data_IF_565080145043
#
_entry.id   IF_565080145043
#
_cell.length_a   1.000
_cell.length_b   1.000
_cell.length_c   1.000
_cell.angle_alpha   90.00
_cell.angle_beta   90.00
_cell.angle_gamma   90.00
#
_symmetry.space_group_name_H-M   'P 1'
#
loop_
_entity.id
_entity.type
_entity.pdbx_description
1 polymer ?
#
# COMPACT_ATOMS: atom_id res chain seq x y z
N UNK A 1 -49.33 -29.45 22.28
CA UNK A 1 -47.42 -30.01 22.12
C UNK A 1 -47.11 -29.28 20.89
N UNK A 2 -46.91 -28.08 21.73
CA UNK A 2 -45.45 -27.32 22.96
C UNK A 2 -44.39 -27.71 22.13
N UNK A 3 -43.70 -26.89 21.55
CA UNK A 3 -42.25 -26.76 20.84
C UNK A 3 -42.26 -25.72 19.86
N UNK A 4 -42.08 -24.28 19.80
CA UNK A 4 -41.16 -23.68 20.98
C UNK A 4 -39.71 -23.72 21.21
N UNK A 5 -38.94 -23.01 21.11
CA UNK A 5 -37.12 -22.84 21.03
C UNK A 5 -36.33 -23.04 19.56
N UNK A 6 -35.65 -23.08 19.13
CA UNK A 6 -34.73 -21.41 19.76
C UNK A 6 -34.45 -20.67 18.16
N UNK A 7 -34.63 -19.65 18.67
CA UNK A 7 -33.76 -18.44 17.38
C UNK A 7 -32.39 -18.26 17.62
N UNK A 8 -31.49 -19.44 16.79
CA UNK A 8 -30.23 -19.35 17.11
C UNK A 8 -29.71 -17.92 16.32
N UNK A 9 -29.31 -16.95 17.06
CA UNK A 9 -28.26 -16.18 16.13
C UNK A 9 -27.04 -16.29 16.21
N UNK A 10 -26.95 -17.35 15.13
CA UNK A 10 -25.24 -17.16 14.99
C UNK A 10 -24.40 -16.15 14.44
N UNK A 11 -24.20 -15.33 15.77
CA UNK A 11 -23.06 -14.01 15.65
C UNK A 11 -22.31 -13.95 14.69
N UNK A 12 -21.54 -14.51 13.96
CA UNK A 12 -20.05 -14.35 13.21
C UNK A 12 -19.88 -13.45 13.61
N UNK A 13 -18.85 -13.23 14.69
CA UNK A 13 -18.17 -12.09 15.13
C UNK A 13 -17.24 -12.03 14.17
N UNK A 14 -16.67 -11.08 13.08
CA UNK A 14 -15.75 -10.66 12.50
C UNK A 14 -14.45 -10.11 12.84
N UNK A 15 -13.89 -11.16 13.49
CA UNK A 15 -12.32 -11.02 13.84
C UNK A 15 -11.71 -10.52 12.48
N UNK A 16 -11.95 -9.35 12.41
CA UNK A 16 -10.61 -8.49 11.35
C UNK A 16 -9.79 -8.36 12.33
N UNK A 17 -9.04 -9.45 12.45
CA UNK A 17 -7.72 -9.49 12.65
C UNK A 17 -7.06 -8.42 11.57
N UNK A 18 -6.63 -7.30 11.76
CA UNK A 18 -6.03 -6.32 11.22
C UNK A 18 -4.66 -6.75 11.78
N UNK A 19 -3.52 -7.16 11.58
CA UNK A 19 -2.67 -7.75 11.28
C UNK A 19 -2.04 -6.34 11.23
N UNK A 20 -1.66 -6.05 12.44
CA UNK A 20 -1.04 -4.62 12.69
C UNK A 20 0.71 -5.78 12.22
N UNK A 21 1.06 -5.67 11.05
CA UNK A 21 2.72 -6.34 11.33
C UNK A 21 3.03 -5.07 11.38
N UNK A 22 4.62 -5.58 12.15
CA UNK A 22 5.18 -4.88 12.57
C UNK A 22 5.96 -4.00 11.45
N UNK A 23 6.24 -3.03 11.46
CA UNK A 23 7.04 -1.94 10.16
C UNK A 23 7.99 -2.94 9.85
N UNK A 24 8.37 -4.20 9.58
CA UNK A 24 9.62 -4.34 8.36
C UNK A 24 9.65 -3.24 6.97
N UNK A 25 10.85 -2.92 7.17
CA UNK A 25 10.91 -2.26 6.28
C UNK A 25 10.72 -2.94 5.18
N UNK A 26 10.18 -2.24 3.76
CA UNK A 26 9.43 -3.06 2.76
C UNK A 26 10.98 -3.51 2.08
N UNK A 27 10.90 -4.75 1.50
CA UNK A 27 11.85 -5.13 0.55
C UNK A 27 12.16 -4.45 -0.65
N UNK A 28 13.27 -3.70 -1.34
CA UNK A 28 12.86 -2.85 -2.39
C UNK A 28 13.98 -3.60 -3.29
N UNK A 29 13.57 -4.11 -4.40
CA UNK A 29 14.16 -5.12 -5.30
C UNK A 29 15.37 -3.50 -5.71
N UNK A 30 14.61 -2.73 -6.90
CA UNK A 30 15.17 -1.42 -7.75
C UNK A 30 14.47 -0.54 -7.34
N UNK A 31 15.35 0.94 -7.32
CA UNK A 31 14.85 1.97 -7.01
C UNK A 31 15.68 2.91 -8.18
N UNK A 32 15.02 3.48 -9.02
CA UNK A 32 15.46 4.24 -10.38
C UNK A 32 15.13 5.68 -10.16
N UNK A 33 14.14 6.07 -9.06
CA UNK A 33 13.32 7.30 -9.10
C UNK A 33 14.45 8.36 -9.15
N UNK A 34 15.27 8.49 -8.88
CA UNK A 34 16.30 9.71 -8.26
C UNK A 34 15.85 10.09 -6.84
N UNK A 35 15.12 9.44 -6.42
CA UNK A 35 14.96 10.30 -4.87
C UNK A 35 15.42 9.75 -3.77
N UNK A 36 16.15 10.63 -2.84
CA UNK A 36 17.43 10.50 -1.69
C UNK A 36 16.93 10.18 -0.60
N UNK A 37 15.43 11.20 -0.35
CA UNK A 37 14.71 10.79 0.59
C UNK A 37 13.99 9.07 1.07
N UNK A 38 14.84 8.54 1.86
CA UNK A 38 14.81 7.50 2.55
C UNK A 38 13.41 7.10 2.97
N UNK A 39 13.11 8.33 3.86
CA UNK A 39 11.76 8.05 4.54
C UNK A 39 10.67 8.28 3.68
N UNK A 40 10.50 8.77 2.92
CA UNK A 40 10.03 9.35 1.98
C UNK A 40 9.53 8.20 0.81
N UNK A 41 10.41 7.23 0.35
CA UNK A 41 11.06 5.98 0.04
C UNK A 41 10.19 4.63 0.69
N UNK A 42 10.48 4.94 2.08
CA UNK A 42 9.99 3.92 2.84
C UNK A 42 8.33 3.63 3.18
N UNK A 43 8.03 5.01 3.54
CA UNK A 43 6.31 5.46 3.20
C UNK A 43 5.43 5.37 2.24
N UNK A 44 6.14 5.46 0.79
CA UNK A 44 5.52 4.94 -0.24
C UNK A 44 5.59 3.57 -0.47
N UNK A 45 6.59 2.82 -0.35
CA UNK A 45 6.69 1.28 -0.12
C UNK A 45 5.71 0.59 0.53
N UNK A 46 5.59 1.38 1.97
CA UNK A 46 4.56 0.53 3.03
C UNK A 46 3.24 1.12 2.47
N UNK A 47 2.51 2.12 2.24
CA UNK A 47 1.50 2.57 1.72
C UNK A 47 0.99 1.97 0.43
N UNK A 48 2.33 1.09 -0.37
CA UNK A 48 1.95 0.00 -1.71
C UNK A 48 1.70 -1.17 -1.03
N UNK A 49 2.64 -1.54 -0.01
CA UNK A 49 1.91 -3.13 0.34
C UNK A 49 0.65 -3.20 1.21
N UNK A 50 0.17 -1.68 1.90
CA UNK A 50 -1.06 -1.75 2.62
C UNK A 50 -2.06 -2.05 1.49
N UNK A 51 -1.89 -1.46 0.23
CA UNK A 51 -2.64 -1.46 -0.68
C UNK A 51 -2.55 -2.93 -1.86
N UNK A 52 -1.89 -3.77 -1.56
CA UNK A 52 -1.78 -4.88 -2.09
C UNK A 52 -0.98 -5.32 -2.68
N UNK A 53 0.31 -4.48 -2.83
CA UNK A 53 1.47 -4.71 -3.78
C UNK A 53 2.31 -5.81 -3.08
N UNK A 54 3.04 -6.71 -3.80
CA UNK A 54 3.63 -7.42 -2.91
C UNK A 54 5.20 -7.66 -3.01
N UNK A 55 5.89 -7.57 -2.46
CA UNK A 55 7.29 -7.81 -1.94
C UNK A 55 7.86 -8.65 -3.16
N UNK A 56 9.27 -8.34 -3.23
CA UNK A 56 9.86 -7.64 -3.36
C UNK A 56 9.56 -6.21 -4.12
N UNK A 57 9.40 -4.97 -3.91
CA UNK A 57 8.89 -3.41 -4.94
C UNK A 57 10.18 -3.28 -5.62
N UNK A 58 9.83 -2.78 -6.75
CA UNK A 58 10.42 -2.16 -7.98
C UNK A 58 9.57 -0.54 -8.01
N UNK A 59 10.65 0.22 -7.99
CA UNK A 59 10.63 2.19 -7.58
C UNK A 59 11.18 2.79 -8.97
N UNK A 60 10.21 3.68 -9.39
CA UNK A 60 10.61 4.87 -10.48
C UNK A 60 10.10 5.59 -10.35
N UNK A 61 10.59 6.66 -11.11
CA UNK A 61 9.47 7.90 -11.07
C UNK A 61 9.18 8.90 -13.01
N UNK A 62 8.43 8.92 -13.00
CA UNK A 62 7.68 9.60 -14.12
C UNK A 62 7.18 10.66 -13.88
N UNK A 63 7.31 11.66 -15.14
CA UNK A 63 6.61 13.07 -15.23
C UNK A 63 5.18 12.64 -15.86
N UNK A 64 4.13 13.55 -15.67
CA UNK A 64 2.99 13.94 -15.94
C UNK A 64 2.31 14.77 -15.31
N UNK A 65 2.07 15.98 -16.69
CA UNK A 65 1.49 17.49 -16.76
C UNK A 65 2.81 18.30 -15.98
N UNK A 66 4.07 17.82 -16.08
CA UNK A 66 5.23 18.28 -15.03
C UNK A 66 5.39 18.21 -13.73
N UNK A 67 4.63 17.49 -13.51
CA UNK A 67 4.40 17.14 -11.73
C UNK A 67 5.34 15.82 -11.70
N UNK A 68 6.20 15.55 -10.75
CA UNK A 68 6.68 14.49 -10.77
C UNK A 68 5.82 13.17 -9.86
N UNK A 69 5.99 11.88 -10.47
CA UNK A 69 4.71 10.57 -10.15
C UNK A 69 5.87 9.64 -9.90
N UNK A 70 5.56 9.06 -8.50
CA UNK A 70 6.34 8.10 -8.63
C UNK A 70 5.72 6.70 -8.90
N UNK A 71 5.81 5.67 -9.02
CA UNK A 71 5.15 4.43 -9.80
C UNK A 71 6.35 3.01 -8.88
N UNK A 72 5.41 2.59 -7.82
CA UNK A 72 5.69 1.67 -7.16
C UNK A 72 5.44 0.22 -7.90
N UNK A 73 5.79 -0.79 -8.50
CA UNK A 73 5.33 -2.19 -8.66
C UNK A 73 5.75 -3.12 -7.91
N UNK A 74 4.66 -4.13 -7.41
CA UNK A 74 4.68 -5.03 -6.12
C UNK A 74 5.65 -6.29 -7.33
N UNK A 75 6.17 -7.35 -6.88
CA UNK A 75 6.31 -8.55 -7.59
C UNK A 75 5.10 -9.23 -8.58
N UNK A 76 3.89 -9.18 -7.59
CA UNK A 76 2.52 -9.65 -8.24
C UNK A 76 2.03 -8.89 -9.18
N UNK A 77 2.57 -7.97 -9.92
CA UNK A 77 2.28 -7.17 -11.31
C UNK A 77 1.30 -5.46 -10.47
N UNK A 78 0.66 -5.51 -9.25
CA UNK A 78 0.28 -4.33 -8.70
C UNK A 78 1.13 -3.09 -8.83
N UNK A 79 0.58 -2.13 -9.69
CA UNK A 79 1.53 -0.94 -9.72
C UNK A 79 0.45 0.24 -9.25
N UNK A 80 1.72 0.77 -8.16
CA UNK A 80 0.53 2.14 -7.39
C UNK A 80 1.24 2.98 -8.08
N UNK A 81 0.89 3.96 -8.33
CA UNK A 81 0.86 5.77 -9.04
C UNK A 81 0.64 6.63 -7.50
N UNK A 82 1.87 7.14 -7.81
CA UNK A 82 1.68 8.20 -6.03
C UNK A 82 2.27 9.77 -6.62
N UNK A 83 1.47 10.31 -6.99
CA UNK A 83 1.58 11.81 -7.60
C UNK A 83 2.05 12.49 -6.35
N UNK A 84 3.47 13.30 -6.65
CA UNK A 84 3.98 14.34 -5.48
C UNK A 84 3.78 15.74 -5.58
N UNK A 85 4.06 15.99 -4.91
CA UNK A 85 4.46 17.71 -4.80
C UNK A 85 5.45 18.41 -4.21
N UNK A 86 5.72 19.31 -4.40
CA UNK A 86 6.61 20.23 -3.51
C UNK A 86 8.27 19.57 -3.24
N UNK A 87 9.02 20.18 -3.17
CA UNK A 87 10.85 20.14 -2.85
C UNK A 87 10.66 20.18 -1.01
N UNK A 88 11.13 19.13 -0.65
CA UNK A 88 11.51 17.83 -0.86
C UNK A 88 9.69 17.13 -1.26
N UNK A 89 10.13 16.17 -1.79
CA UNK A 89 9.03 15.38 -2.72
C UNK A 89 7.77 15.00 -1.37
N UNK A 90 6.40 15.53 -1.73
CA UNK A 90 5.30 15.24 -0.70
C UNK A 90 4.31 13.94 -1.64
N UNK A 91 3.34 12.76 -1.24
CA UNK A 91 2.55 12.28 -1.37
C UNK A 91 1.35 13.41 -1.80
N UNK A 92 0.80 13.08 -2.59
CA UNK A 92 -0.83 13.88 -2.82
C UNK A 92 -1.93 12.75 -2.62
N UNK A 93 -1.68 11.34 -2.73
CA UNK A 93 -2.33 10.25 -2.86
C UNK A 93 -1.48 9.42 -3.56
N UNK A 94 -2.25 7.85 -3.68
CA UNK A 94 -1.69 6.84 -4.11
C UNK A 94 -2.85 6.15 -4.78
N UNK A 95 -2.80 4.99 -5.80
CA UNK A 95 -3.38 4.39 -6.66
C UNK A 95 -3.20 3.47 -6.88
N UNK A 96 -3.29 2.48 -6.43
CA UNK A 96 -2.46 1.03 -7.40
C UNK A 96 -4.12 0.33 -7.78
N UNK A 97 -3.82 -0.50 -8.94
CA UNK A 97 -4.26 -1.38 -9.97
C UNK A 97 -3.77 -2.91 -10.08
#
# INVERSE_FOLDING_TARGET
MKIMHTLVVMSMALSLSVAHAGEREPKIASNTSGISDSEFISNIAGASVGMGAKEPLSISASRNGGKLVVVVTGSNGTSCKIPTSGNPPQMQGINCQ
#
